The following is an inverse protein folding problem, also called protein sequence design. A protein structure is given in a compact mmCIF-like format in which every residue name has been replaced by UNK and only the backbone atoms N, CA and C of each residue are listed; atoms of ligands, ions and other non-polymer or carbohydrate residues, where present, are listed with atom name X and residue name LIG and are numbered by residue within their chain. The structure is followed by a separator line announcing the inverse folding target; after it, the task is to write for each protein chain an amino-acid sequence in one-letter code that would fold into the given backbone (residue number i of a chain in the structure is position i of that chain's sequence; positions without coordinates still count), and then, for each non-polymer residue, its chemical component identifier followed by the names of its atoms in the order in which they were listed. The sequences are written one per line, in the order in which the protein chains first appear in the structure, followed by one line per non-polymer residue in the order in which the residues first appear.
data_IF_566495620898
#
_entry.id   IF_566495620898
#
_cell.length_a   1.000
_cell.length_b   1.000
_cell.length_c   1.000
_cell.angle_alpha   90.00
_cell.angle_beta   90.00
_cell.angle_gamma   90.00
#
_symmetry.space_group_name_H-M   'P 1'
#
loop_
_entity.id
_entity.type
_entity.pdbx_description
1 polymer ?
#
# COMPACT_ATOMS: atom_id res chain seq x y z
N UNK A 1 17.46 6.40 -62.62
CA UNK A 1 17.90 6.15 -61.32
C UNK A 1 17.48 6.90 -59.68
N UNK A 2 16.08 7.43 -60.42
CA UNK A 2 15.24 8.36 -59.44
C UNK A 2 14.15 7.28 -58.02
N UNK A 3 13.72 6.58 -59.00
CA UNK A 3 12.94 6.02 -58.65
C UNK A 3 13.41 4.41 -57.39
N UNK A 4 14.82 4.45 -57.54
CA UNK A 4 15.29 3.49 -56.59
C UNK A 4 15.38 3.91 -55.12
N UNK A 5 15.67 4.89 -55.33
CA UNK A 5 16.28 6.22 -54.32
C UNK A 5 14.68 6.52 -52.74
N UNK A 6 13.90 6.68 -53.63
CA UNK A 6 12.98 7.12 -53.14
C UNK A 6 12.03 5.98 -52.30
N UNK A 7 11.81 4.62 -52.90
CA UNK A 7 11.62 3.53 -52.52
C UNK A 7 11.87 2.90 -51.03
N UNK A 8 13.77 2.62 -50.97
CA UNK A 8 14.51 2.66 -50.47
C UNK A 8 14.23 3.52 -48.85
N UNK A 9 14.09 5.18 -49.57
CA UNK A 9 13.77 6.04 -48.11
C UNK A 9 12.33 5.63 -47.35
N UNK A 10 11.19 5.15 -48.11
CA UNK A 10 10.19 4.76 -47.97
C UNK A 10 10.13 3.03 -46.71
N UNK A 11 11.05 1.99 -47.54
CA UNK A 11 10.96 1.17 -46.74
C UNK A 11 12.29 1.28 -45.61
N UNK A 12 12.89 2.15 -45.32
CA UNK A 12 13.77 2.71 -44.37
C UNK A 12 12.83 2.91 -42.90
N UNK A 13 11.92 3.85 -43.52
CA UNK A 13 11.12 4.79 -41.93
C UNK A 13 9.78 3.24 -41.88
N UNK A 14 9.32 2.65 -42.55
CA UNK A 14 8.74 1.79 -42.21
C UNK A 14 9.27 0.46 -41.41
N UNK A 15 10.57 0.21 -42.02
CA UNK A 15 11.20 -0.53 -41.00
C UNK A 15 11.72 0.08 -39.64
N UNK A 16 12.04 1.28 -39.82
CA UNK A 16 12.09 2.06 -38.27
C UNK A 16 10.91 1.94 -37.29
N UNK A 17 9.86 2.52 -37.97
CA UNK A 17 8.41 2.51 -37.52
C UNK A 17 7.90 1.01 -36.97
N UNK A 18 8.01 0.20 -37.52
CA UNK A 18 7.76 -1.22 -37.08
C UNK A 18 8.87 -1.59 -36.01
N UNK A 19 9.87 -1.52 -36.00
CA UNK A 19 10.64 -1.32 -34.84
C UNK A 19 10.09 -0.96 -33.50
N UNK A 20 9.38 0.43 -33.56
CA UNK A 20 9.82 1.12 -32.44
C UNK A 20 8.21 0.98 -32.02
N UNK A 21 7.76 0.42 -32.64
CA UNK A 21 6.38 -0.17 -32.46
C UNK A 21 6.29 -2.04 -31.21
N UNK A 22 7.67 -2.34 -31.87
CA UNK A 22 7.98 -3.72 -31.86
C UNK A 22 8.54 -3.53 -30.14
N UNK A 23 9.52 -2.74 -29.96
CA UNK A 23 9.88 -2.28 -28.65
C UNK A 23 8.72 -1.90 -27.61
N UNK A 24 7.43 -1.14 -28.11
CA UNK A 24 7.01 -0.68 -27.03
C UNK A 24 5.61 -1.42 -26.65
N UNK A 25 6.13 -2.97 -26.95
CA UNK A 25 5.16 -4.39 -26.31
C UNK A 25 6.03 -4.94 -25.19
N UNK A 26 6.47 -4.12 -24.65
CA UNK A 26 7.27 -4.80 -23.24
C UNK A 26 6.20 -5.20 -22.40
N UNK A 27 5.26 -6.11 -22.39
CA UNK A 27 4.03 -6.54 -21.39
C UNK A 27 5.16 -6.36 -20.10
N UNK A 28 4.43 -4.99 -19.16
CA UNK A 28 4.54 -4.95 -17.61
C UNK A 28 3.91 -6.51 -17.48
N UNK A 29 4.99 -7.28 -16.95
CA UNK A 29 4.73 -8.68 -16.27
C UNK A 29 4.03 -8.33 -15.23
N UNK A 30 3.27 -9.03 -14.81
CA UNK A 30 2.15 -8.79 -13.36
C UNK A 30 2.39 -10.27 -12.74
N UNK A 31 3.14 -10.00 -11.95
CA UNK A 31 2.64 -11.48 -10.83
C UNK A 31 1.48 -11.62 -10.32
N UNK A 32 1.28 -12.74 -10.14
CA UNK A 32 0.08 -12.81 -9.24
C UNK A 32 0.56 -13.20 -7.61
N UNK A 33 -0.38 -12.63 -6.99
CA UNK A 33 0.27 -13.11 -5.51
C UNK A 33 -0.90 -13.04 -4.60
N UNK A 34 -0.98 -14.05 -4.03
CA UNK A 34 -1.72 -14.66 -2.83
C UNK A 34 -1.61 -14.71 -1.43
N UNK A 35 -2.93 -14.48 -0.87
CA UNK A 35 -3.02 -14.24 0.68
C UNK A 35 -4.28 -15.16 1.38
N UNK A 36 -3.96 -15.63 2.66
CA UNK A 36 -5.00 -15.87 3.48
C UNK A 36 -5.70 -14.75 4.04
N UNK A 37 -7.10 -14.53 3.65
CA UNK A 37 -7.73 -13.35 4.56
C UNK A 37 -8.72 -14.10 5.92
N UNK A 38 -9.01 -13.21 6.69
CA UNK A 38 -9.90 -14.00 7.86
C UNK A 38 -10.81 -12.81 8.19
N UNK A 39 -11.73 -12.56 8.18
CA UNK A 39 -13.00 -11.36 8.39
C UNK A 39 -13.93 -11.89 9.47
N UNK A 40 -13.87 -11.24 10.43
CA UNK A 40 -15.16 -11.94 11.41
C UNK A 40 -16.56 -10.32 10.99
N UNK A 41 -18.03 -11.46 10.70
CA UNK A 41 -19.24 -10.21 10.73
C UNK A 41 -19.76 -10.32 12.37
N UNK A 42 -20.28 -9.74 12.87
CA UNK A 42 -20.78 -9.80 14.11
C UNK A 42 -22.40 -9.10 14.07
N UNK A 43 -23.28 -10.53 14.46
CA UNK A 43 -24.40 -10.19 14.80
C UNK A 43 -24.77 -10.39 16.36
N UNK A 44 -25.71 -8.91 17.16
CA UNK A 44 -26.46 -8.66 18.52
C UNK A 44 -27.35 -9.25 18.43
N UNK A 45 -28.00 -9.99 19.53
CA UNK A 45 -28.92 -10.08 19.85
C UNK A 45 -29.75 -9.92 21.61
N UNK A 46 -30.45 -9.44 21.89
CA UNK A 46 -30.89 -9.59 23.36
C UNK A 46 -31.86 -10.34 23.66
N UNK A 47 -31.98 -11.34 24.64
CA UNK A 47 -32.75 -11.99 24.67
C UNK A 47 -32.28 -12.88 26.24
N UNK A 48 -33.56 -13.96 26.25
CA UNK A 48 -33.06 -15.50 26.97
C UNK A 48 -32.59 -16.65 26.16
N UNK A 49 -31.83 -17.62 26.81
CA UNK A 49 -31.29 -18.40 26.25
C UNK A 49 -32.13 -19.46 25.30
N UNK A 50 -33.28 -19.55 25.69
CA UNK A 50 -33.89 -20.04 24.05
C UNK A 50 -34.79 -19.00 23.42
N UNK A 51 -34.63 -17.98 23.23
CA UNK A 51 -35.00 -16.89 22.34
C UNK A 51 -33.65 -16.89 21.57
N UNK A 52 -32.28 -16.62 22.21
CA UNK A 52 -31.66 -16.98 21.30
C UNK A 52 -31.00 -18.26 20.58
N UNK A 53 -31.75 -19.38 21.16
CA UNK A 53 -31.41 -20.21 20.02
C UNK A 53 -32.44 -20.18 18.60
N UNK A 54 -33.15 -19.67 19.14
CA UNK A 54 -34.00 -19.56 18.03
C UNK A 54 -34.14 -18.53 17.15
N UNK A 55 -33.46 -17.38 17.11
CA UNK A 55 -32.85 -16.60 16.69
C UNK A 55 -31.82 -16.88 15.95
N UNK A 56 -30.62 -17.51 16.40
CA UNK A 56 -29.66 -18.18 15.42
C UNK A 56 -30.00 -19.68 14.49
N UNK A 57 -31.13 -20.14 14.91
CA UNK A 57 -31.57 -21.00 13.99
C UNK A 57 -32.30 -20.39 12.98
N UNK A 58 -32.80 -19.31 12.89
CA UNK A 58 -33.38 -18.58 12.01
C UNK A 58 -32.51 -17.86 10.91
N UNK A 59 -31.23 -17.63 11.86
CA UNK A 59 -30.07 -16.23 11.16
C UNK A 59 -29.28 -17.36 10.29
N UNK A 60 -28.64 -18.54 11.13
CA UNK A 60 -27.82 -19.19 10.28
C UNK A 60 -28.16 -19.78 9.21
N UNK A 61 -29.12 -20.39 8.70
CA UNK A 61 -29.87 -20.81 7.01
C UNK A 61 -29.18 -19.51 6.67
N UNK A 62 -29.69 -18.63 6.90
CA UNK A 62 -29.59 -17.75 6.14
C UNK A 62 -28.37 -16.64 5.33
N UNK A 63 -27.79 -16.60 6.71
CA UNK A 63 -26.36 -15.97 6.17
C UNK A 63 -25.54 -16.57 5.34
N UNK A 64 -25.17 -15.54 4.30
CA UNK A 64 -24.57 -15.62 3.17
C UNK A 64 -23.24 -16.90 2.97
N UNK A 65 -22.87 -17.87 2.56
CA UNK A 65 -21.74 -19.10 2.77
C UNK A 65 -20.34 -18.26 2.19
N UNK A 66 -20.74 -16.89 1.30
CA UNK A 66 -19.72 -16.75 0.93
C UNK A 66 -19.68 -15.06 0.86
N UNK A 67 -17.96 -14.08 1.03
CA UNK A 67 -18.17 -13.02 1.07
C UNK A 67 -16.94 -12.54 -0.03
N UNK A 68 -17.24 -11.64 -0.79
CA UNK A 68 -16.13 -10.85 -1.62
C UNK A 68 -15.80 -9.48 -0.93
N UNK A 69 -14.46 -10.00 -1.51
CA UNK A 69 -13.04 -9.07 -0.38
C UNK A 69 -12.72 -8.39 -1.78
N UNK A 70 -12.44 -7.33 -0.99
CA UNK A 70 -11.48 -5.96 -1.87
C UNK A 70 -10.60 -5.01 -0.39
N UNK A 71 -9.69 -5.25 -0.93
CA UNK A 71 -9.18 -4.01 0.32
C UNK A 71 -8.47 -2.89 -0.44
N UNK A 72 -8.60 -3.22 -2.39
CA UNK A 72 -8.13 -1.98 -3.15
C UNK A 72 -6.66 -2.59 -3.96
N UNK A 73 -5.91 -3.54 -3.48
CA UNK A 73 -5.37 -4.68 -3.93
C UNK A 73 -5.40 -5.77 -4.04
N UNK A 74 -6.09 -6.73 -2.67
CA UNK A 74 -6.47 -8.01 -3.07
C UNK A 74 -7.98 -8.14 -3.36
N UNK A 75 -7.92 -8.94 -4.11
CA UNK A 75 -9.51 -9.18 -4.03
C UNK A 75 -9.87 -10.55 -4.14
N UNK A 76 -10.91 -11.48 -3.95
CA UNK A 76 -11.39 -12.80 -3.84
C UNK A 76 -12.66 -13.14 -3.16
N UNK A 77 -12.94 -14.43 -2.89
CA UNK A 77 -13.89 -14.57 -2.34
C UNK A 77 -14.04 -15.46 -0.86
N UNK A 78 -13.70 -15.35 0.23
CA UNK A 78 -14.10 -15.51 1.40
C UNK A 78 -15.28 -16.74 1.77
N UNK A 79 -14.98 -17.96 2.55
CA UNK A 79 -16.11 -18.80 2.97
C UNK A 79 -16.27 -18.33 3.95
N UNK A 80 -17.50 -19.29 4.44
CA UNK A 80 -17.79 -19.47 6.10
C UNK A 80 -16.90 -20.72 6.32
N UNK A 81 -16.03 -19.99 7.63
CA UNK A 81 -15.59 -21.55 7.98
C UNK A 81 -16.13 -22.24 9.20
N UNK A 82 -16.69 -20.98 10.66
CA UNK A 82 -16.78 -20.95 11.56
C UNK A 82 -17.68 -20.02 12.47
N UNK A 83 -18.02 -20.54 13.63
CA UNK A 83 -18.66 -19.22 14.00
C UNK A 83 -18.44 -19.43 15.68
N UNK A 84 -18.81 -18.42 16.04
CA UNK A 84 -18.15 -18.36 17.63
C UNK A 84 -19.43 -17.22 18.22
N UNK A 85 -19.54 -18.39 19.84
CA UNK A 85 -20.82 -17.32 20.45
C UNK A 85 -20.28 -16.68 21.84
N UNK A 86 -20.17 -15.79 22.24
CA UNK A 86 -20.38 -15.16 23.59
C UNK A 86 -21.41 -15.03 24.02
N UNK A 87 -21.51 -14.13 25.46
CA UNK A 87 -22.82 -13.55 25.92
C UNK A 87 -22.63 -13.02 27.35
N UNK A 88 -23.32 -12.26 27.41
CA UNK A 88 -22.88 -10.81 28.57
C UNK A 88 -24.68 -10.65 28.92
N UNK A 89 -24.35 -11.10 30.30
CA UNK A 89 -25.97 -10.93 30.98
C UNK A 89 -25.92 -9.14 31.11
N UNK A 90 -27.34 -9.04 30.91
CA UNK A 90 -27.77 -7.74 30.77
C UNK A 90 -28.35 -7.55 32.50
N UNK A 91 -29.80 -8.38 32.39
CA UNK A 91 -30.49 -8.58 33.35
C UNK A 91 -30.85 -9.49 34.16
N UNK A 92 -30.50 -9.53 35.88
CA UNK A 92 -30.23 -10.83 36.33
C UNK A 92 -31.79 -10.98 37.08
N UNK A 93 -32.38 -11.85 36.93
CA UNK A 93 -33.79 -11.94 37.45
C UNK A 93 -34.22 -13.49 37.63
N UNK A 94 -35.46 -13.89 37.78
CA UNK A 94 -36.32 -14.78 37.52
C UNK A 94 -35.87 -15.37 36.17
N UNK A 95 -35.70 -14.36 35.27
CA UNK A 95 -35.42 -15.13 33.46
C UNK A 95 -34.20 -14.35 33.16
N UNK A 96 -32.93 -14.46 33.72
CA UNK A 96 -31.82 -13.32 32.84
C UNK A 96 -32.13 -13.26 31.68
N UNK A 97 -31.86 -12.08 31.09
CA UNK A 97 -31.69 -11.31 29.58
C UNK A 97 -30.04 -11.15 29.28
N UNK A 98 -30.21 -11.82 28.26
CA UNK A 98 -27.91 -11.41 27.76
C UNK A 98 -28.41 -10.83 26.54
N UNK A 99 -26.96 -10.15 26.75
CA UNK A 99 -26.63 -9.72 25.05
C UNK A 99 -25.92 -10.86 24.61
N UNK A 100 -26.48 -11.57 23.43
CA UNK A 100 -25.76 -12.55 22.57
C UNK A 100 -24.90 -12.35 21.42
N UNK A 101 -24.24 -12.57 21.47
CA UNK A 101 -22.65 -12.37 20.24
C UNK A 101 -22.46 -13.59 19.50
N UNK A 102 -22.92 -13.09 18.04
CA UNK A 102 -22.36 -14.32 17.02
C UNK A 102 -21.34 -13.70 15.89
N UNK A 103 -20.24 -14.63 16.18
CA UNK A 103 -19.19 -14.03 15.35
C UNK A 103 -18.64 -15.11 14.42
N UNK A 104 -19.45 -15.16 13.09
CA UNK A 104 -19.11 -15.41 11.98
C UNK A 104 -17.71 -15.17 10.79
N UNK A 105 -16.58 -15.94 10.88
CA UNK A 105 -15.50 -16.18 10.50
C UNK A 105 -15.44 -16.72 9.47
N UNK A 106 -15.07 -15.96 8.24
CA UNK A 106 -15.30 -15.98 6.65
C UNK A 106 -13.59 -16.20 6.69
N UNK A 107 -13.10 -17.49 5.70
CA UNK A 107 -11.46 -17.23 5.59
C UNK A 107 -11.83 -17.62 4.28
N UNK A 108 -10.28 -17.00 3.17
CA UNK A 108 -10.18 -17.44 1.97
C UNK A 108 -9.12 -16.95 1.45
N UNK A 109 -8.85 -17.91 0.72
CA UNK A 109 -7.47 -17.02 -0.13
C UNK A 109 -7.70 -15.56 -1.22
N UNK A 110 -7.23 -14.94 -1.30
CA UNK A 110 -7.25 -13.55 -2.35
C UNK A 110 -6.16 -13.30 -2.96
N UNK A 111 -6.13 -12.77 -3.82
CA UNK A 111 -5.21 -12.86 -4.89
C UNK A 111 -4.97 -11.27 -5.32
N UNK A 112 -3.95 -10.87 -5.83
CA UNK A 112 -3.57 -9.35 -6.37
C UNK A 112 -2.88 -9.80 -8.10
N UNK A 113 -2.67 -9.09 -8.64
CA UNK A 113 -2.24 -8.89 -9.95
C UNK A 113 -1.51 -7.77 -9.84
N UNK A 114 0.06 -7.35 -9.01
CA UNK A 114 1.17 -6.74 -8.48
C UNK A 114 1.99 -6.24 -10.14
N UNK A 115 2.16 -5.20 -10.25
CA UNK A 115 3.57 -5.56 -11.75
C UNK A 115 5.01 -6.18 -11.45
N UNK A 116 5.36 -6.80 -11.80
CA UNK A 116 6.24 -7.09 -11.60
C UNK A 116 7.54 -6.29 -10.25
N UNK A 117 8.33 -4.80 -10.92
CA UNK A 117 8.59 -3.78 -10.87
C UNK A 117 7.75 -2.54 -10.32
N UNK A 118 8.18 -1.47 -9.87
CA UNK A 118 7.32 -0.36 -9.61
C UNK A 118 8.41 1.13 -9.22
N UNK A 119 8.31 1.91 -10.08
CA UNK A 119 8.84 3.05 -8.79
C UNK A 119 8.43 3.95 -7.91
N UNK A 120 10.09 3.79 -6.66
CA UNK A 120 9.47 4.65 -5.83
C UNK A 120 10.10 5.80 -5.46
N UNK A 121 9.64 7.02 -4.84
CA UNK A 121 10.14 8.08 -4.43
C UNK A 121 10.03 7.93 -2.66
N UNK A 122 11.34 7.98 -1.93
CA UNK A 122 11.32 7.96 -0.65
C UNK A 122 12.09 9.24 -0.24
N UNK A 123 11.12 10.00 0.43
CA UNK A 123 11.79 10.99 1.18
C UNK A 123 12.79 10.82 2.57
N UNK A 124 13.77 11.84 2.91
CA UNK A 124 14.24 11.28 4.13
C UNK A 124 14.40 13.00 4.70
N UNK A 125 13.93 13.25 5.78
CA UNK A 125 13.63 14.56 6.18
C UNK A 125 14.53 14.82 7.23
N UNK A 126 15.48 16.31 7.03
CA UNK A 126 16.32 16.48 8.13
C UNK A 126 15.98 18.01 8.39
N UNK A 127 16.66 18.35 9.69
CA UNK A 127 15.86 19.53 10.22
C UNK A 127 17.51 20.20 10.95
N UNK A 128 17.72 21.47 10.79
CA UNK A 128 18.91 21.88 11.85
C UNK A 128 18.63 23.26 12.11
N UNK A 129 19.17 23.78 13.32
CA UNK A 129 18.94 24.93 13.75
C UNK A 129 20.48 25.65 13.43
N UNK A 130 20.14 27.29 12.94
CA UNK A 130 21.85 28.13 13.36
C UNK A 130 21.41 29.35 12.80
N UNK A 131 22.18 29.84 13.35
CA UNK A 131 22.39 31.78 12.67
C UNK A 131 22.17 31.95 10.89
N UNK A 132 21.69 33.12 10.43
CA UNK A 132 21.45 33.51 8.93
C UNK A 132 22.39 33.12 8.29
N UNK A 133 23.00 32.43 7.22
CA UNK A 133 24.08 32.29 6.57
C UNK A 133 24.76 30.73 6.77
N UNK A 134 24.19 29.94 7.94
CA UNK A 134 25.32 28.56 8.06
C UNK A 134 24.76 27.84 7.53
N UNK A 135 23.50 27.82 6.73
CA UNK A 135 22.90 26.46 6.13
C UNK A 135 23.42 25.62 4.79
N UNK A 136 24.16 26.83 4.42
CA UNK A 136 24.68 26.20 3.05
C UNK A 136 25.91 25.68 3.67
N UNK A 137 26.40 25.79 4.51
CA UNK A 137 28.03 24.79 4.79
C UNK A 137 27.57 23.69 5.78
N UNK A 138 26.15 23.74 6.83
CA UNK A 138 25.48 22.48 7.09
C UNK A 138 25.44 21.73 5.98
N UNK A 139 23.93 21.90 4.76
CA UNK A 139 23.77 21.59 3.69
C UNK A 139 25.21 20.83 2.80
N UNK A 140 26.40 21.31 2.97
CA UNK A 140 27.42 20.83 2.40
C UNK A 140 27.71 19.87 3.41
N UNK A 141 27.91 19.55 4.64
CA UNK A 141 28.30 18.67 4.98
C UNK A 141 27.79 17.80 5.12
N UNK A 142 26.22 17.74 5.21
CA UNK A 142 24.84 16.94 4.86
C UNK A 142 25.30 15.67 3.77
N UNK A 143 25.70 16.37 2.80
CA UNK A 143 25.61 16.15 1.10
C UNK A 143 26.97 15.25 1.17
N UNK A 144 28.09 15.41 1.79
CA UNK A 144 29.63 14.88 2.24
C UNK A 144 29.08 13.59 2.29
N UNK A 145 28.25 13.29 3.46
CA UNK A 145 28.49 12.04 4.38
C UNK A 145 27.12 10.93 3.77
N UNK A 146 26.16 11.75 3.02
CA UNK A 146 24.94 11.08 2.70
C UNK A 146 24.60 9.94 2.20
N UNK A 147 24.57 9.05 2.19
CA UNK A 147 24.36 7.66 0.66
C UNK A 147 23.86 7.67 0.06
N UNK A 148 24.81 7.33 -1.24
CA UNK A 148 23.94 7.43 -2.55
C UNK A 148 22.94 6.76 -2.91
N UNK A 149 22.61 5.82 -2.33
CA UNK A 149 21.75 4.73 -2.37
C UNK A 149 21.21 3.98 -1.24
N UNK A 150 19.93 3.69 -0.82
CA UNK A 150 19.37 3.37 0.29
C UNK A 150 18.72 1.95 0.02
N UNK A 151 18.35 1.18 0.94
CA UNK A 151 17.53 -0.16 0.81
C UNK A 151 15.84 0.38 0.89
N UNK A 152 15.16 -0.57 -0.14
CA UNK A 152 13.89 -0.10 0.21
C UNK A 152 13.01 -1.51 0.24
N UNK A 153 12.22 -1.61 1.45
CA UNK A 153 11.27 -3.17 1.31
C UNK A 153 10.06 -2.65 2.17
N UNK A 154 9.13 -2.79 1.65
CA UNK A 154 7.39 -2.84 2.10
C UNK A 154 6.86 -3.73 2.62
N UNK A 155 7.45 -5.05 2.27
CA UNK A 155 6.90 -6.22 2.48
C UNK A 155 6.65 -6.86 1.18
N UNK A 156 6.23 -6.01 0.23
CA UNK A 156 5.66 -6.41 -0.96
C UNK A 156 6.75 -6.49 -2.04
N UNK A 157 7.99 -5.37 -1.98
CA UNK A 157 8.54 -4.31 -2.64
C UNK A 157 9.99 -4.49 -1.97
N UNK A 158 11.04 -4.85 -3.01
CA UNK A 158 12.35 -4.46 -1.99
C UNK A 158 13.55 -3.98 -3.32
N UNK A 159 14.41 -3.48 -3.03
CA UNK A 159 15.15 -2.77 -4.34
C UNK A 159 16.19 -1.66 -3.62
N UNK A 160 16.89 -1.02 -4.27
CA UNK A 160 17.81 0.03 -4.27
C UNK A 160 17.24 1.09 -4.50
N UNK A 161 16.88 2.52 -3.63
CA UNK A 161 16.46 3.62 -4.27
C UNK A 161 18.06 4.52 -4.66
N UNK A 162 18.23 5.23 -5.31
CA UNK A 162 19.33 6.17 -5.81
C UNK A 162 18.95 7.65 -4.78
N UNK A 163 20.21 8.42 -4.46
CA UNK A 163 19.59 9.96 -4.27
C UNK A 163 19.51 10.74 -5.62
N UNK A 164 18.53 11.16 -6.06
CA UNK A 164 18.38 12.06 -7.00
C UNK A 164 18.70 13.95 -6.80
N UNK A 165 18.24 13.75 -5.72
CA UNK A 165 18.11 15.31 -5.14
C UNK A 165 18.02 16.15 -3.59
N UNK A 166 17.62 17.28 -3.31
CA UNK A 166 17.24 17.75 -2.09
C UNK A 166 16.37 19.26 -2.67
N UNK A 167 15.80 19.53 -1.60
CA UNK A 167 15.16 20.93 -1.45
C UNK A 167 15.24 21.23 -0.05
N UNK A 168 14.70 22.62 0.19
CA UNK A 168 14.70 23.18 1.36
C UNK A 168 13.10 23.25 1.60
N UNK A 169 12.54 22.59 2.63
CA UNK A 169 11.12 22.78 2.55
C UNK A 169 10.53 23.73 3.53
N UNK A 170 11.12 24.14 4.61
CA UNK A 170 11.20 25.49 5.43
C UNK A 170 12.07 25.94 5.80
N UNK A 171 11.96 27.05 6.22
CA UNK A 171 13.09 27.86 6.84
C UNK A 171 12.31 28.88 8.00
N UNK A 172 12.28 28.78 9.06
CA UNK A 172 11.57 29.05 10.36
C UNK A 172 11.95 29.95 10.98
N UNK A 173 11.90 31.16 11.40
CA UNK A 173 12.04 32.17 12.31
C UNK A 173 11.94 31.79 14.06
N UNK A 174 12.90 31.31 14.31
CA UNK A 174 12.77 31.43 16.18
C UNK A 174 13.13 32.87 16.99
N UNK A 175 12.50 33.88 17.09
CA UNK A 175 12.79 35.28 17.46
C UNK A 175 13.18 34.73 19.24
N UNK A 176 14.46 35.29 19.59
CA UNK A 176 15.10 35.46 20.88
C UNK A 176 15.92 36.56 20.71
N UNK A 177 17.20 36.60 21.89
CA UNK A 177 17.89 37.09 22.25
C UNK A 177 18.99 37.48 20.84
N UNK A 178 18.82 35.99 20.07
CA UNK A 178 19.62 36.07 19.21
C UNK A 178 18.75 35.03 17.89
N UNK A 179 18.32 35.75 16.79
CA UNK A 179 17.85 35.01 15.94
C UNK A 179 18.49 33.65 15.14
N UNK A 180 17.36 32.73 15.74
CA UNK A 180 17.91 31.19 14.86
C UNK A 180 16.87 30.78 14.23
N UNK A 181 17.97 30.53 12.93
CA UNK A 181 16.77 29.85 11.56
C UNK A 181 16.66 28.14 11.92
N UNK A 182 15.66 27.79 11.62
CA UNK A 182 15.39 26.35 11.57
C UNK A 182 14.86 26.04 9.97
N UNK A 183 16.31 25.03 9.69
CA UNK A 183 15.64 25.01 7.98
C UNK A 183 15.77 23.50 8.24
N UNK A 184 14.33 22.73 7.23
CA UNK A 184 14.21 21.42 7.02
C UNK A 184 14.27 21.18 5.28
N UNK A 185 15.01 20.42 5.27
CA UNK A 185 15.36 19.97 4.04
C UNK A 185 15.07 18.40 3.75
N UNK A 186 14.58 18.40 2.32
CA UNK A 186 14.11 17.03 2.22
C UNK A 186 15.32 16.70 0.71
N UNK A 187 14.95 15.13 1.01
CA UNK A 187 16.35 14.72 0.22
C UNK A 187 15.96 13.49 -0.64
N UNK A 188 15.91 13.33 -1.75
CA UNK A 188 14.94 12.40 -2.19
C UNK A 188 15.95 11.52 -2.72
N UNK A 189 15.28 9.83 -2.57
CA UNK A 189 15.90 8.68 -3.11
C UNK A 189 14.62 8.57 -4.16
N UNK A 190 15.16 8.16 -5.11
CA UNK A 190 14.17 7.29 -6.53
C UNK A 190 14.62 6.02 -7.13
N UNK A 191 13.51 5.33 -7.43
CA UNK A 191 14.57 4.06 -7.80
C UNK A 191 13.64 3.06 -8.40
N UNK A 192 13.41 2.00 -9.43
CA UNK A 192 12.82 1.09 -9.31
C UNK A 192 12.93 0.26 -8.61
N UNK A 193 12.11 -0.79 -7.64
CA UNK A 193 12.06 -2.32 -7.05
C UNK A 193 11.24 -2.88 -7.90
N UNK A 194 11.70 -4.14 -6.67
CA UNK A 194 10.88 -5.50 -7.23
C UNK A 194 10.40 -5.94 -6.40
N UNK A 195 8.98 -6.58 -6.98
CA UNK A 195 8.43 -7.50 -6.09
C UNK A 195 9.18 -8.51 -5.56
N UNK A 196 8.91 -8.83 -4.23
CA UNK A 196 10.11 -10.05 -3.78
C UNK A 196 8.78 -11.47 -3.65
N UNK A 197 7.52 -11.69 -4.14
CA UNK A 197 7.43 -13.29 -3.87
C UNK A 197 7.56 -14.05 -2.63
#
# INVERSE_FOLDING_TARGET
MLFKKSLLKKACMLLTLVMIITFSSIGAFAVTDTKTVTENTYVQYAGTDVQADQFINQIFPNISKTRNYNDGVYSGTLNYSRYYVSSKTLIQGTSNIYIWSWAFVYTGEVTAELPDTKTVTELQHMAYGGRDGEAATFLSSILAVRPQTINYNDGTYSGTLSYTRYYLESKTLIQGTSDVYIWKWAFVYEGTVTYTG
#
